data_IF_141231037038
#
_entry.id   IF_141231037038
#
_cell.length_a   1.000
_cell.length_b   1.000
_cell.length_c   1.000
_cell.angle_alpha   90.00
_cell.angle_beta   90.00
_cell.angle_gamma   90.00
#
_symmetry.space_group_name_H-M   'P 1'
#
loop_
_entity.id
_entity.type
_entity.pdbx_description
1 polymer ?
#
# COMPACT_ATOMS: atom_id res chain seq x y z
N UNK A 1 15.94 12.97 16.12
CA UNK A 1 15.45 12.63 14.67
C UNK A 1 13.30 12.17 15.21
N UNK A 2 12.74 12.96 14.57
CA UNK A 2 11.68 12.23 14.39
C UNK A 2 11.13 11.19 14.00
N UNK A 3 10.58 10.47 14.94
CA UNK A 3 9.88 9.06 14.41
C UNK A 3 9.15 9.07 13.19
N UNK A 4 9.26 8.17 12.31
CA UNK A 4 8.17 8.18 10.92
C UNK A 4 7.06 8.06 11.59
N UNK A 5 6.17 8.99 11.24
CA UNK A 5 4.69 8.64 11.52
C UNK A 5 4.35 7.74 10.68
N UNK A 6 3.34 6.79 10.85
CA UNK A 6 2.69 5.94 10.72
C UNK A 6 0.67 5.99 10.70
N UNK A 7 -0.05 5.59 9.68
CA UNK A 7 -1.61 5.25 10.03
C UNK A 7 -1.57 4.39 9.45
N UNK A 8 -2.98 3.50 10.20
CA UNK A 8 -3.41 1.99 10.04
C UNK A 8 -4.62 2.02 9.81
N UNK A 9 -4.78 1.82 8.63
CA UNK A 9 -6.10 1.59 8.26
C UNK A 9 -6.86 -0.02 7.89
N UNK A 10 -7.66 0.07 8.57
CA UNK A 10 -8.00 -1.43 8.49
C UNK A 10 -9.57 -1.79 9.49
N UNK A 11 -9.98 -2.32 8.76
CA UNK A 11 -12.00 -2.87 9.44
C UNK A 11 -11.44 -3.32 10.61
N UNK A 12 -10.40 -4.38 10.52
CA UNK A 12 -10.06 -5.27 12.03
C UNK A 12 -9.38 -4.52 13.79
N UNK A 13 -10.10 -4.16 14.16
CA UNK A 13 -9.53 -3.70 15.32
C UNK A 13 -8.32 -4.96 15.89
N UNK A 14 -8.42 -5.54 15.98
CA UNK A 14 -7.24 -6.77 16.28
C UNK A 14 -6.35 -6.74 15.36
N UNK A 15 -6.00 -6.42 14.33
CA UNK A 15 -4.91 -6.37 13.44
C UNK A 15 -4.72 -4.79 13.53
N UNK A 16 -5.61 -3.62 13.74
CA UNK A 16 -5.13 -2.49 13.94
C UNK A 16 -3.89 -2.51 15.33
N UNK A 17 -4.33 -2.91 16.12
CA UNK A 17 -3.98 -3.01 17.74
C UNK A 17 -2.41 -3.95 17.28
N UNK A 18 -2.42 -5.38 16.66
CA UNK A 18 -1.36 -6.25 16.32
C UNK A 18 -0.30 -5.72 15.93
N UNK A 19 -0.88 -4.52 14.41
CA UNK A 19 0.40 -3.79 13.77
C UNK A 19 0.97 -2.62 14.81
N UNK A 20 0.26 -1.81 15.49
CA UNK A 20 0.72 -0.84 16.09
C UNK A 20 1.49 -1.43 17.39
N UNK A 21 1.41 -2.78 17.66
CA UNK A 21 1.92 -3.27 18.91
C UNK A 21 3.23 -3.37 18.40
N UNK A 22 3.33 -4.22 16.80
CA UNK A 22 4.44 -4.49 16.49
C UNK A 22 5.70 -3.63 16.29
N UNK A 23 4.87 -2.36 15.72
CA UNK A 23 5.98 -1.37 15.10
C UNK A 23 6.13 -0.43 15.99
N UNK A 24 5.44 -0.23 17.00
CA UNK A 24 6.29 1.09 18.14
C UNK A 24 6.88 0.32 19.36
N UNK A 25 7.46 -1.28 18.49
CA UNK A 25 8.73 -1.85 19.54
C UNK A 25 9.96 -0.86 18.49
N UNK A 26 9.64 -0.62 17.64
CA UNK A 26 10.95 0.36 16.65
C UNK A 26 10.94 1.67 17.21
N UNK A 27 12.01 2.34 18.30
CA UNK A 27 11.22 3.76 18.70
C UNK A 27 11.34 4.52 17.13
N UNK A 28 11.69 4.45 16.24
CA UNK A 28 11.77 5.24 15.13
C UNK A 28 10.58 5.18 14.22
N UNK A 29 9.88 4.23 14.74
CA UNK A 29 8.03 4.15 14.41
C UNK A 29 7.36 5.02 15.33
N UNK A 30 6.51 5.63 14.54
CA UNK A 30 5.16 5.77 15.42
C UNK A 30 3.88 6.14 14.69
N UNK A 31 2.66 5.23 15.89
CA UNK A 31 1.43 5.06 15.18
C UNK A 31 0.82 6.51 15.36
N UNK A 32 0.24 7.40 14.89
CA UNK A 32 -0.22 8.47 14.65
C UNK A 32 -1.97 8.75 14.77
N UNK A 33 -2.03 7.36 14.25
CA UNK A 33 -3.76 7.39 13.43
C UNK A 33 -3.82 5.90 13.48
N UNK A 34 -4.62 5.41 13.92
CA UNK A 34 -5.75 3.77 13.66
C UNK A 34 -7.55 4.23 13.41
N UNK A 35 -7.35 3.34 12.09
CA UNK A 35 -9.30 3.94 12.01
C UNK A 35 -9.66 2.51 10.96
N UNK A 36 -11.04 2.77 11.15
CA UNK A 36 -11.18 1.93 9.81
C UNK A 36 -11.98 3.06 8.79
N UNK A 37 -12.25 4.37 8.93
CA UNK A 37 -13.08 5.76 8.71
C UNK A 37 -11.65 5.99 7.77
N UNK A 38 -11.76 6.21 6.04
CA UNK A 38 -11.76 6.86 5.00
C UNK A 38 -11.40 8.20 5.54
N UNK A 39 -12.78 8.70 6.03
CA UNK A 39 -12.59 10.01 6.13
C UNK A 39 -11.60 10.76 7.40
N UNK A 40 -11.65 9.65 8.30
CA UNK A 40 -10.81 10.34 9.60
C UNK A 40 -9.16 10.31 8.79
N UNK A 41 -8.89 9.47 8.24
CA UNK A 41 -7.92 8.96 7.76
C UNK A 41 -7.57 10.69 6.87
N UNK A 42 -8.16 10.59 5.88
CA UNK A 42 -8.06 12.02 5.16
C UNK A 42 -7.77 13.12 6.04
N UNK A 43 -8.93 13.50 6.77
CA UNK A 43 -8.77 14.93 7.44
C UNK A 43 -7.54 14.72 8.16
N UNK A 44 -6.56 13.80 8.84
CA UNK A 44 -5.57 13.66 9.75
C UNK A 44 -4.35 14.08 8.61
N UNK A 45 -4.30 13.42 7.42
CA UNK A 45 -3.31 14.19 5.86
C UNK A 45 -3.52 15.19 5.55
N UNK A 46 -5.25 15.93 5.81
CA UNK A 46 -5.02 17.29 5.36
C UNK A 46 -4.21 18.40 6.30
N UNK A 47 -4.16 18.00 7.46
CA UNK A 47 -3.62 18.86 8.93
C UNK A 47 -1.82 18.35 8.81
N UNK A 48 -1.16 16.94 9.29
CA UNK A 48 -0.39 17.02 9.14
C UNK A 48 0.32 15.79 8.10
N UNK A 49 1.50 15.63 8.30
CA UNK A 49 2.80 15.52 7.95
C UNK A 49 2.57 13.74 8.17
N UNK A 50 2.61 13.21 7.12
CA UNK A 50 2.35 11.58 7.53
C UNK A 50 3.53 10.93 6.06
N UNK A 51 4.58 9.89 6.94
CA UNK A 51 5.30 8.99 6.02
C UNK A 51 4.72 7.65 5.77
N UNK A 52 4.28 7.56 6.02
CA UNK A 52 3.70 6.10 5.67
C UNK A 52 1.88 5.95 5.54
N UNK A 53 1.35 5.45 5.40
CA UNK A 53 -0.11 4.71 5.33
C UNK A 53 -0.19 3.39 4.91
N UNK A 54 -0.27 2.24 5.90
CA UNK A 54 -1.36 0.93 6.02
C UNK A 54 -2.40 0.92 5.69
N UNK A 55 -2.43 0.12 4.60
CA UNK A 55 -4.15 0.50 3.55
C UNK A 55 -4.85 -1.03 3.81
N UNK A 56 -5.19 -1.39 4.30
CA UNK A 56 -6.40 -2.19 3.43
C UNK A 56 -7.00 -2.20 2.53
N UNK A 57 -6.82 -3.12 1.43
CA UNK A 57 -7.40 -2.71 0.03
C UNK A 57 -8.71 -3.03 0.10
N UNK A 58 -9.33 -4.31 0.74
CA UNK A 58 -10.75 -3.64 1.08
C UNK A 58 -11.29 -3.20 2.36
N UNK A 59 -11.28 -2.34 2.84
CA UNK A 59 -11.73 -1.12 3.70
C UNK A 59 -12.80 -1.31 3.49
N UNK A 60 -14.29 -1.31 3.95
CA UNK A 60 -15.45 -1.13 3.78
C UNK A 60 -15.96 0.20 3.52
N UNK A 61 -16.41 0.34 2.12
CA UNK A 61 -16.86 1.60 2.20
C UNK A 61 -16.12 2.45 1.19
N UNK A 62 -15.12 2.11 0.90
CA UNK A 62 -13.57 2.45 0.16
C UNK A 62 -12.99 1.59 -0.96
N UNK A 63 -12.73 2.19 -2.05
CA UNK A 63 -11.93 1.67 -2.83
C UNK A 63 -10.79 2.03 -2.28
N UNK A 64 -9.81 0.70 -2.40
CA UNK A 64 -8.18 0.99 -1.48
C UNK A 64 -7.22 1.57 -2.64
N UNK A 65 -7.55 1.38 -3.91
CA UNK A 65 -7.13 2.52 -5.43
C UNK A 65 -7.65 3.78 -5.58
N UNK A 66 -8.68 3.79 -4.90
CA UNK A 66 -9.23 5.48 -5.27
C UNK A 66 -8.49 5.77 -3.75
N UNK A 67 -8.58 5.72 -2.94
CA UNK A 67 -8.19 5.90 -1.58
C UNK A 67 -6.15 6.37 -2.02
N UNK A 68 -5.52 5.64 -2.22
CA UNK A 68 -4.25 5.78 -2.75
C UNK A 68 -4.23 6.87 -3.33
N UNK A 69 -4.70 7.11 -4.41
CA UNK A 69 -4.82 8.19 -5.54
C UNK A 69 -4.80 9.56 -5.05
N UNK A 70 -6.23 9.54 -3.97
CA UNK A 70 -6.21 10.50 -2.88
C UNK A 70 -5.34 11.02 -2.06
N UNK A 71 -4.46 9.80 -1.19
CA UNK A 71 -3.42 10.48 -0.43
C UNK A 71 -2.42 10.80 -1.06
N UNK A 72 -1.96 10.34 -2.33
CA UNK A 72 -0.74 10.90 -3.08
C UNK A 72 -1.10 12.59 -3.70
N UNK A 73 -2.68 12.72 -3.59
CA UNK A 73 -2.70 14.26 -4.48
C UNK A 73 -2.58 15.27 -2.86
N UNK A 74 -2.68 14.85 -1.57
CA UNK A 74 -2.76 15.28 -0.71
C UNK A 74 -1.48 15.55 -0.46
N UNK A 75 -1.10 14.67 -0.18
CA UNK A 75 1.00 14.47 0.23
C UNK A 75 1.80 13.61 -0.68
N UNK A 76 2.44 13.96 -1.70
CA UNK A 76 3.32 13.30 -2.75
C UNK A 76 4.18 12.28 -1.97
N UNK A 77 4.77 12.78 -1.02
CA UNK A 77 5.90 11.76 -0.44
C UNK A 77 5.41 10.62 0.51
N UNK A 78 4.13 10.89 0.72
CA UNK A 78 3.42 9.98 1.70
C UNK A 78 3.58 8.74 1.01
N UNK A 79 4.36 7.65 1.87
CA UNK A 79 4.43 6.05 0.84
C UNK A 79 2.77 5.47 1.31
N UNK A 80 2.25 4.37 0.74
CA UNK A 80 1.60 3.84 0.83
C UNK A 80 1.75 1.94 1.08
N UNK A 81 1.51 1.15 1.96
CA UNK A 81 1.88 -0.47 1.82
C UNK A 81 0.09 -0.79 1.75
N UNK A 82 -0.30 -1.84 1.21
CA UNK A 82 -1.73 -2.07 1.21
C UNK A 82 -1.20 -3.27 1.56
N UNK A 83 -2.39 -3.97 2.57
CA UNK A 83 -2.75 -4.93 3.31
C UNK A 83 -3.88 -5.83 2.37
N UNK A 84 -3.92 -7.01 2.26
CA UNK A 84 -5.16 -7.90 1.15
C UNK A 84 -5.32 -9.13 2.15
N UNK A 85 -6.65 -9.68 1.97
CA UNK A 85 -6.58 -11.33 2.60
C UNK A 85 -7.04 -11.83 1.31
N UNK A 86 -6.75 -11.16 -0.05
CA UNK A 86 -6.79 -11.37 -1.65
C UNK A 86 -5.75 -11.93 -2.06
N UNK A 87 -5.48 -12.80 -2.84
CA UNK A 87 -4.61 -13.08 -4.34
C UNK A 87 -3.55 -12.08 -4.23
N UNK A 88 -2.06 -12.51 -3.77
CA UNK A 88 -1.19 -11.27 -3.59
C UNK A 88 -0.85 -10.87 -4.95
N UNK A 89 -1.02 -11.66 -6.21
CA UNK A 89 -0.26 -11.75 -7.22
C UNK A 89 -1.38 -10.92 -8.33
N UNK A 90 -2.21 -11.04 -8.26
CA UNK A 90 -2.96 -10.25 -8.69
C UNK A 90 -3.61 -8.43 -8.60
N UNK A 91 -3.13 -8.12 -7.27
CA UNK A 91 -3.26 -7.20 -6.77
C UNK A 91 -2.39 -6.49 -6.54
N UNK A 92 -1.09 -7.10 -6.17
CA UNK A 92 0.59 -6.69 -6.10
C UNK A 92 0.64 -6.11 -7.22
N UNK A 93 0.43 -6.58 -8.43
CA UNK A 93 0.81 -5.60 -9.92
C UNK A 93 0.46 -4.83 -10.06
N UNK A 94 -1.36 -4.36 -9.46
CA UNK A 94 -2.19 -3.19 -9.92
C UNK A 94 -1.57 -2.48 -9.05
N UNK A 95 -1.17 -2.65 -7.89
CA UNK A 95 -0.58 -2.01 -6.75
C UNK A 95 0.68 -1.06 -7.15
N UNK A 96 1.51 -1.37 -7.59
CA UNK A 96 2.74 -1.23 -8.60
C UNK A 96 2.76 0.03 -9.43
N UNK A 97 1.66 -0.42 -10.41
CA UNK A 97 0.79 0.44 -11.40
C UNK A 97 0.48 1.56 -10.94
N UNK A 98 -0.47 1.67 -9.40
CA UNK A 98 -1.17 2.59 -8.84
C UNK A 98 -0.11 3.47 -8.33
N UNK A 99 0.77 3.27 -8.40
CA UNK A 99 1.86 4.13 -7.73
C UNK A 99 2.00 3.39 -5.87
N UNK A 100 1.40 2.20 -5.48
CA UNK A 100 1.76 2.08 -4.13
C UNK A 100 3.41 1.64 -3.67
N UNK A 101 3.38 1.97 -2.57
CA UNK A 101 5.70 1.46 -2.65
C UNK A 101 5.24 -0.18 -2.09
N UNK A 102 4.17 -0.89 -1.59
CA UNK A 102 4.06 -1.98 -1.08
C UNK A 102 2.89 -2.40 -1.46
N UNK A 103 2.95 -3.99 -0.57
CA UNK A 103 1.90 -5.22 -0.81
C UNK A 103 2.38 -6.52 0.24
N UNK A 104 1.51 -6.47 0.95
CA UNK A 104 1.45 -7.51 1.85
C UNK A 104 0.54 -8.38 2.18
N UNK A 105 0.33 -9.70 2.00
CA UNK A 105 -1.20 -10.65 2.42
C UNK A 105 -1.33 -9.99 4.17
N UNK A 106 -2.48 -10.32 4.61
CA UNK A 106 -3.05 -10.14 5.83
C UNK A 106 -2.74 -11.86 6.49
N UNK A 107 -2.46 -12.66 5.50
CA UNK A 107 -2.35 -14.66 5.72
C UNK A 107 -0.88 -14.81 6.01
N UNK A 108 0.20 -13.45 6.06
CA UNK A 108 1.52 -13.66 6.38
C UNK A 108 1.65 -13.03 7.83
N UNK A 109 2.50 -13.93 8.21
CA UNK A 109 3.13 -12.65 9.34
C UNK A 109 3.54 -11.96 9.77
N UNK A 110 3.01 -11.07 11.11
CA UNK A 110 3.24 -10.10 11.20
C UNK A 110 4.36 -9.23 11.47
N UNK A 111 6.18 -10.51 11.23
CA UNK A 111 7.10 -9.77 11.23
C UNK A 111 7.32 -9.57 9.51
N UNK A 112 6.21 -10.44 8.50
CA UNK A 112 6.39 -9.72 7.06
C UNK A 112 5.87 -8.47 7.07
N UNK A 113 4.81 -7.87 7.90
CA UNK A 113 4.36 -6.44 7.65
C UNK A 113 5.19 -5.59 8.07
N UNK A 114 6.23 -5.61 9.18
CA UNK A 114 6.87 -5.24 10.12
C UNK A 114 8.44 -4.88 9.27
N UNK A 115 8.99 -6.36 8.35
CA UNK A 115 9.86 -5.89 7.10
C UNK A 115 9.53 -4.79 6.35
N UNK A 116 7.91 -5.14 5.79
CA UNK A 116 7.63 -4.48 4.75
C UNK A 116 7.95 -2.58 5.56
N UNK A 117 7.42 -2.27 6.28
CA UNK A 117 7.26 -1.07 6.89
C UNK A 117 8.89 -0.86 6.88
N UNK A 118 9.57 -1.47 7.67
CA UNK A 118 11.13 -0.92 7.37
C UNK A 118 12.00 -0.85 5.95
N UNK A 119 11.22 -1.30 4.93
CA UNK A 119 12.28 -1.38 3.98
C UNK A 119 11.64 -0.34 3.61
N UNK A 120 10.13 0.11 3.63
CA UNK A 120 9.26 0.85 3.05
C UNK A 120 9.84 2.61 3.29
N UNK A 121 10.09 2.62 4.41
CA UNK A 121 10.12 3.85 4.95
C UNK A 121 11.80 3.87 4.71
N UNK A 122 13.01 2.84 4.46
CA UNK A 122 14.04 3.40 4.33
C UNK A 122 14.18 3.50 2.35
N UNK A 123 13.46 3.49 1.91
CA UNK A 123 13.15 4.07 0.66
C UNK A 123 13.07 2.91 -0.07
N UNK A 124 12.72 1.81 0.28
CA UNK A 124 12.67 0.62 -1.13
C UNK A 124 11.25 0.33 -0.95
N UNK A 125 10.57 -0.48 -2.24
CA UNK A 125 9.50 -1.16 -2.67
C UNK A 125 9.26 -2.55 -1.75
N UNK A 126 8.43 -2.98 -1.30
CA UNK A 126 7.93 -4.31 -0.63
C UNK A 126 6.93 -4.77 -1.16
N UNK A 127 7.23 -6.22 -2.20
CA UNK A 127 6.14 -6.67 -3.00
C UNK A 127 6.32 -8.04 -3.42
N UNK A 128 5.54 -9.30 -2.85
CA UNK A 128 5.85 -10.64 -3.20
C UNK A 128 6.75 -10.82 -4.65
N UNK A 129 7.18 -12.10 -4.62
CA UNK A 129 8.69 -12.24 -5.08
C UNK A 129 8.05 -12.58 -6.74
N UNK A 130 6.68 -13.07 -6.45
CA UNK A 130 5.55 -13.44 -7.89
C UNK A 130 5.27 -12.37 -8.57
N UNK A 131 5.41 -11.38 -7.87
CA UNK A 131 4.61 -10.01 -8.73
C UNK A 131 5.36 -9.87 -9.59
N UNK A 132 6.76 -9.99 -10.11
CA UNK A 132 7.78 -9.49 -11.12
C UNK A 132 6.89 -11.12 -12.31
N UNK A 133 6.69 -11.62 -12.03
CA UNK A 133 6.67 -12.69 -12.84
C UNK A 133 4.73 -12.46 -13.68
N UNK A 134 4.08 -11.83 -12.73
CA UNK A 134 2.37 -11.20 -12.64
C UNK A 134 2.81 -10.08 -13.89
N UNK A 135 3.61 -9.30 -13.52
CA UNK A 135 3.91 -8.02 -14.67
C UNK A 135 4.80 -8.53 -15.86
N UNK A 136 5.41 -9.15 -15.77
CA UNK A 136 6.07 -9.60 -16.75
C UNK A 136 4.92 -10.57 -18.12
N UNK A 137 4.41 -11.23 -17.39
CA UNK A 137 3.15 -11.79 -18.56
C UNK A 137 2.39 -10.91 -18.97
N UNK A 138 1.68 -9.33 -17.88
CA UNK A 138 1.32 -8.69 -18.83
C UNK A 138 2.05 -7.93 -19.60
N UNK A 139 2.96 -7.42 -19.30
CA UNK A 139 4.30 -6.83 -20.52
C UNK A 139 4.11 -7.29 -21.97
N UNK A 140 4.34 -8.99 -21.91
CA UNK A 140 4.21 -9.79 -22.94
C UNK A 140 3.23 -9.79 -23.90
N UNK A 141 2.10 -9.77 -22.59
CA UNK A 141 0.85 -9.19 -23.56
C UNK A 141 0.59 -7.90 -24.35
N UNK A 142 1.36 -6.90 -23.47
CA UNK A 142 1.35 -5.69 -24.33
C UNK A 142 2.48 -5.63 -25.63
N UNK A 143 3.77 -6.53 -25.44
CA UNK A 143 4.44 -6.32 -26.81
C UNK A 143 3.68 -7.43 -27.69
N UNK A 144 2.55 -7.87 -27.89
CA UNK A 144 1.83 -8.55 -28.79
C UNK A 144 0.83 -7.34 -29.51
N UNK A 145 0.66 -6.44 -28.26
CA UNK A 145 -0.14 -5.49 -28.76
C UNK A 145 0.43 -4.02 -29.46
N UNK A 146 1.42 -4.06 -28.77
CA UNK A 146 2.52 -2.86 -29.52
C UNK A 146 2.63 -3.18 -30.88
N UNK A 147 2.33 -4.25 -31.72
CA UNK A 147 2.27 -4.47 -33.19
C UNK A 147 0.80 -3.46 -33.74
N UNK A 148 -0.31 -3.20 -32.39
CA UNK A 148 -1.28 -2.65 -33.15
C UNK A 148 -0.98 -1.09 -32.85
N UNK A 149 -2.17 -0.48 -33.09
CA UNK A 149 -2.35 1.58 -33.63
C UNK A 149 -1.96 1.78 -31.99
N UNK A 150 -1.67 2.72 -31.46
CA UNK A 150 -1.24 3.55 -30.44
C UNK A 150 -1.99 3.48 -29.36
N UNK A 151 -3.54 3.49 -29.63
CA UNK A 151 -4.51 3.23 -29.19
C UNK A 151 -4.72 1.71 -28.37
N UNK A 152 -4.48 0.93 -29.01
CA UNK A 152 -4.45 0.05 -28.38
C UNK A 152 -3.89 -0.37 -26.85
N UNK A 153 -2.59 0.09 -26.83
CA UNK A 153 -1.86 0.14 -25.85
C UNK A 153 -1.59 1.03 -24.78
N UNK A 154 -2.48 1.87 -24.76
CA UNK A 154 -3.33 2.37 -23.44
C UNK A 154 -4.62 1.73 -22.27
N UNK A 155 -5.09 0.76 -23.31
CA UNK A 155 -6.08 0.17 -22.47
C UNK A 155 -5.58 -0.74 -21.62
N UNK A 156 -4.60 -1.24 -21.43
CA UNK A 156 -3.71 -2.21 -21.05
C UNK A 156 -3.20 -1.63 -19.80
N UNK A 157 -2.99 -0.55 -19.24
CA UNK A 157 -2.55 0.08 -18.37
C UNK A 157 -3.28 -0.12 -17.05
#
# INVERSE_FOLDING_TARGET
>A
MKPASVIIMDEHPIVRMSIEVLLEKNSNIQVVLKTDDSRTAIEHLRTYPVDLVILDIELPGSDGFTLLKRIKSLQEKTRVLFLSSKSESFYAGRAIRAGANGFVSKRKDLNDIYNAVKMILSGYSFFPSDTLNFINNINAQKGVLNDMPLSNREVTV
#
